data_IF_330787318121
#
_entry.id   IF_330787318121
#
_cell.length_a   1.000
_cell.length_b   1.000
_cell.length_c   1.000
_cell.angle_alpha   90.00
_cell.angle_beta   90.00
_cell.angle_gamma   90.00
#
_symmetry.space_group_name_H-M   'P 1'
#
loop_
_entity.id
_entity.type
_entity.pdbx_description
1 polymer ?
#
# COMPACT_ATOMS: atom_id res chain seq x y z
N UNK A 1 -11.41 5.40 6.59
CA UNK A 1 -12.72 5.86 7.15
C UNK A 1 -12.80 4.11 7.51
N UNK A 2 -14.28 4.14 8.04
CA UNK A 2 -14.79 3.02 8.54
C UNK A 2 -15.22 2.49 7.39
N UNK A 3 -15.63 2.71 6.55
CA UNK A 3 -15.64 2.30 4.99
C UNK A 3 -14.81 0.89 4.29
N UNK A 4 -13.94 1.76 4.32
CA UNK A 4 -12.63 1.05 4.26
C UNK A 4 -12.06 -0.16 5.02
N UNK A 5 -12.64 -0.59 6.70
CA UNK A 5 -12.24 -1.23 7.74
C UNK A 5 -13.79 -2.17 7.21
N UNK A 6 -14.69 -1.64 7.14
CA UNK A 6 -15.95 -3.08 6.79
C UNK A 6 -15.69 -3.63 5.45
N UNK A 7 -15.02 -2.71 4.31
CA UNK A 7 -14.32 -3.57 3.29
C UNK A 7 -13.39 -5.15 3.55
N UNK A 8 -12.64 -4.27 4.77
CA UNK A 8 -11.20 -5.30 5.16
C UNK A 8 -11.72 -6.60 5.65
N UNK A 9 -12.64 -6.16 6.52
CA UNK A 9 -13.46 -7.37 7.29
C UNK A 9 -14.38 -8.48 6.79
N UNK A 10 -15.09 -7.29 5.88
CA UNK A 10 -15.44 -8.57 4.36
C UNK A 10 -14.76 -9.61 3.94
N UNK A 11 -13.64 -9.12 3.59
CA UNK A 11 -12.55 -9.70 2.55
C UNK A 11 -12.20 -11.29 3.78
N UNK A 12 -11.77 -10.70 5.28
CA UNK A 12 -10.96 -11.36 6.24
C UNK A 12 -12.17 -12.85 5.99
N UNK A 13 -13.89 -12.43 6.23
CA UNK A 13 -14.73 -13.30 6.68
C UNK A 13 -14.95 -14.48 5.07
N UNK A 14 -14.68 -13.86 3.65
CA UNK A 14 -14.65 -14.23 2.68
C UNK A 14 -12.94 -15.63 2.96
N UNK A 15 -12.40 -14.95 2.94
CA UNK A 15 -11.03 -15.42 3.63
C UNK A 15 -11.34 -17.06 4.25
N UNK A 16 -11.87 -16.57 5.57
CA UNK A 16 -12.23 -17.54 6.48
C UNK A 16 -12.65 -18.53 6.02
N UNK A 17 -13.79 -18.42 5.20
CA UNK A 17 -14.57 -19.70 4.81
C UNK A 17 -14.35 -20.26 3.53
N UNK A 18 -13.15 -19.61 3.05
CA UNK A 18 -12.68 -20.15 1.98
C UNK A 18 -11.64 -21.61 2.30
N UNK A 19 -11.56 -21.30 3.26
CA UNK A 19 -10.15 -22.61 4.46
C UNK A 19 -10.56 -23.56 4.97
N UNK A 20 -10.46 -24.99 4.58
CA UNK A 20 -11.32 -26.29 4.83
C UNK A 20 -10.90 -26.64 6.24
N UNK A 21 -10.24 -25.70 6.90
CA UNK A 21 -9.95 -25.58 8.65
C UNK A 21 -9.60 -24.14 9.15
N UNK A 22 -10.19 -23.31 9.05
CA UNK A 22 -9.87 -22.15 9.61
C UNK A 22 -9.38 -22.04 11.15
N UNK A 23 -8.09 -21.48 11.47
CA UNK A 23 -7.83 -21.40 12.73
C UNK A 23 -7.43 -19.89 12.97
N UNK A 24 -8.03 -19.17 13.66
CA UNK A 24 -7.78 -17.94 13.97
C UNK A 24 -6.48 -17.16 14.28
N UNK A 25 -6.27 -18.42 15.62
CA UNK A 25 -5.14 -17.67 16.35
C UNK A 25 -4.02 -18.68 15.73
N UNK A 26 -3.62 -19.33 14.18
CA UNK A 26 -2.59 -19.73 13.66
C UNK A 26 -2.29 -18.84 12.41
N UNK A 27 -3.32 -17.65 12.35
CA UNK A 27 -3.87 -16.92 10.99
C UNK A 27 -2.97 -16.00 11.35
N UNK A 28 -1.94 -15.78 10.65
CA UNK A 28 -1.75 -14.12 10.38
C UNK A 28 -2.17 -13.61 8.71
N UNK A 29 -2.28 -12.25 9.31
CA UNK A 29 -3.03 -11.29 8.32
C UNK A 29 -2.11 -10.35 7.99
N UNK A 30 -1.98 -10.02 6.60
CA UNK A 30 -0.84 -9.35 6.30
C UNK A 30 -1.63 -8.30 5.37
N UNK A 31 -1.92 -6.67 5.74
CA UNK A 31 -2.31 -5.73 4.47
C UNK A 31 -0.89 -5.27 3.65
N UNK A 32 -1.44 -5.19 2.90
CA UNK A 32 -0.63 -5.40 1.62
C UNK A 32 -0.86 -3.89 0.88
N UNK A 33 -0.16 -2.57 0.84
CA UNK A 33 -0.37 -1.54 0.30
C UNK A 33 1.14 -1.57 -0.45
N UNK A 34 0.77 -0.25 -1.23
CA UNK A 34 1.83 0.31 -2.42
C UNK A 34 2.93 0.65 -1.75
N UNK A 35 2.65 1.65 -0.78
CA UNK A 35 3.52 2.14 -0.21
C UNK A 35 3.57 3.99 -0.56
N UNK A 36 3.90 4.78 0.47
CA UNK A 36 4.04 6.48 0.15
C UNK A 36 5.29 6.35 0.69
N UNK A 37 6.19 7.55 -0.12
CA UNK A 37 7.03 8.51 0.80
C UNK A 37 6.36 9.04 1.87
N UNK A 38 5.19 9.59 2.06
CA UNK A 38 4.31 9.72 2.71
C UNK A 38 3.97 9.24 4.13
N UNK A 39 4.87 9.54 5.48
CA UNK A 39 4.85 8.95 6.54
C UNK A 39 3.73 8.43 6.62
N UNK A 40 2.72 9.57 7.09
CA UNK A 40 1.35 9.50 7.07
C UNK A 40 0.25 8.68 6.88
N UNK A 41 0.40 8.46 4.96
CA UNK A 41 -0.32 7.35 4.39
C UNK A 41 0.34 6.25 4.65
N UNK A 42 1.51 5.79 5.33
CA UNK A 42 2.20 4.65 5.82
C UNK A 42 1.84 4.35 7.00
N UNK A 43 1.14 5.63 7.91
CA UNK A 43 0.50 5.46 8.95
C UNK A 43 -0.83 5.27 9.12
N UNK A 44 -1.69 5.43 8.26
CA UNK A 44 -2.93 4.68 8.22
C UNK A 44 -3.10 3.28 7.45
N UNK A 45 -2.54 2.90 7.06
CA UNK A 45 -2.50 1.63 6.81
C UNK A 45 -1.90 0.63 8.00
N UNK A 46 -1.20 1.11 9.08
CA UNK A 46 -0.77 0.56 9.80
C UNK A 46 -1.86 0.64 11.21
N UNK A 47 -2.42 2.08 11.40
CA UNK A 47 -3.28 1.77 12.09
C UNK A 47 -4.86 0.52 12.09
N UNK A 48 -5.02 0.98 10.94
CA UNK A 48 -6.07 -0.35 9.92
C UNK A 48 -5.36 -1.54 10.66
N UNK A 49 -4.08 -1.91 10.33
CA UNK A 49 -3.81 -3.15 11.11
C UNK A 49 -3.86 -3.80 12.18
N UNK A 50 -3.45 -2.90 13.12
CA UNK A 50 -4.02 -2.52 14.53
C UNK A 50 -5.57 -2.94 15.22
N UNK A 51 -6.06 -2.08 14.15
CA UNK A 51 -7.63 -2.19 14.36
C UNK A 51 -8.29 -3.39 13.91
N UNK A 52 -7.87 -3.98 12.86
CA UNK A 52 -8.19 -5.52 12.34
C UNK A 52 -7.52 -6.38 13.87
N UNK A 53 -6.52 -6.22 14.04
CA UNK A 53 -5.80 -7.24 15.10
C UNK A 53 -6.64 -6.96 16.91
N UNK A 54 -7.71 -5.78 16.99
CA UNK A 54 -8.27 -5.85 18.23
C UNK A 54 -9.67 -5.58 18.22
N UNK A 55 -9.66 -6.38 16.93
CA UNK A 55 -11.35 -6.57 16.45
C UNK A 55 -11.69 -7.98 16.40
N UNK A 56 -10.43 -8.67 16.26
CA UNK A 56 -10.34 -10.32 15.43
C UNK A 56 -9.43 -11.11 16.62
N UNK A 57 -9.71 -12.28 16.29
CA UNK A 57 -8.97 -13.35 16.90
C UNK A 57 -7.46 -13.71 16.31
N UNK A 58 -7.30 -12.75 15.50
CA UNK A 58 -6.10 -13.06 14.70
C UNK A 58 -4.32 -13.83 15.72
N UNK A 59 -4.16 -14.79 15.47
CA UNK A 59 -2.43 -15.02 15.98
C UNK A 59 -2.27 -13.73 15.37
N UNK A 60 -1.81 -13.07 14.87
CA UNK A 60 -0.58 -12.01 14.10
C UNK A 60 -1.55 -11.07 12.98
N UNK A 61 -1.53 -10.18 12.94
CA UNK A 61 -1.88 -8.95 12.11
C UNK A 61 -0.42 -7.73 11.68
N UNK A 62 -0.06 -7.74 10.37
CA UNK A 62 1.48 -6.80 9.88
C UNK A 62 0.71 -6.15 8.58
N UNK A 63 1.50 -4.87 8.64
CA UNK A 63 1.68 -4.67 7.38
C UNK A 63 3.19 -4.82 6.30
N UNK A 64 3.10 -4.66 4.81
CA UNK A 64 3.92 -4.95 4.23
C UNK A 64 3.59 -3.85 2.88
N UNK A 65 4.11 -3.84 2.40
CA UNK A 65 4.63 -3.30 0.91
C UNK A 65 4.99 -3.79 -0.49
N UNK A 66 4.64 -3.50 -1.50
CA UNK A 66 5.11 -3.48 -2.34
C UNK A 66 5.96 -2.70 -3.60
N UNK A 67 6.23 -1.70 -3.02
CA UNK A 67 6.98 -0.90 -3.61
C UNK A 67 7.36 0.36 -2.32
N UNK A 68 8.00 1.29 -2.75
CA UNK A 68 8.28 2.95 -1.75
C UNK A 68 8.87 2.72 -0.72
N UNK A 69 8.44 2.14 -0.17
CA UNK A 69 8.84 1.15 2.07
C UNK A 69 8.60 0.43 1.80
N UNK A 70 9.29 -0.17 3.13
CA UNK A 70 9.05 -1.27 3.78
C UNK A 70 8.55 -1.46 5.03
N UNK A 71 8.16 -2.85 5.44
CA UNK A 71 9.20 -4.25 4.72
C UNK A 71 8.19 -4.58 3.25
N UNK A 72 8.76 -5.18 2.74
CA UNK A 72 8.67 -6.05 1.78
C UNK A 72 7.33 -7.29 2.44
N UNK A 73 6.43 -7.77 0.87
CA UNK A 73 5.72 -9.12 0.94
C UNK A 73 6.53 -10.27 1.80
N UNK A 74 7.34 -10.85 1.16
CA UNK A 74 8.78 -11.34 1.97
C UNK A 74 9.17 -11.38 2.74
N UNK A 75 9.43 -10.73 3.38
CA UNK A 75 9.81 -9.86 4.65
C UNK A 75 9.42 -10.34 5.71
N UNK A 76 7.62 -9.57 5.63
CA UNK A 76 6.69 -10.13 6.22
C UNK A 76 6.22 -11.66 7.02
N UNK A 77 5.82 -12.37 5.64
CA UNK A 77 5.61 -13.16 5.60
C UNK A 77 6.72 -14.21 6.32
N UNK A 78 8.05 -13.85 5.98
CA UNK A 78 9.17 -14.82 7.20
C UNK A 78 9.33 -14.69 8.19
N UNK A 79 8.78 -13.39 8.66
CA UNK A 79 8.10 -13.09 10.25
C UNK A 79 7.40 -13.95 10.36
N UNK A 80 6.31 -14.13 9.91
CA UNK A 80 4.98 -14.47 10.79
C UNK A 80 4.93 -15.95 10.47
N UNK A 81 5.44 -16.62 9.63
CA UNK A 81 6.09 -18.18 9.97
C UNK A 81 6.73 -18.38 11.30
N UNK A 82 7.92 -17.57 11.39
CA UNK A 82 8.81 -17.90 12.51
C UNK A 82 7.97 -17.69 13.74
N UNK A 83 7.19 -17.01 13.82
CA UNK A 83 6.50 -16.56 14.61
C UNK A 83 4.84 -17.87 15.00
N UNK A 84 5.46 -18.85 13.74
CA UNK A 84 4.26 -20.11 14.16
C UNK A 84 2.69 -19.98 13.41
N UNK A 85 2.58 -18.85 12.34
CA UNK A 85 1.74 -19.48 11.45
C UNK A 85 1.84 -19.93 10.38
N UNK A 86 0.57 -20.95 11.00
CA UNK A 86 0.18 -22.16 9.63
C UNK A 86 -0.48 -21.52 8.68
N UNK A 87 -1.41 -20.46 8.61
CA UNK A 87 -2.11 -19.65 7.52
C UNK A 87 -2.19 -18.34 7.71
N UNK A 88 -1.97 -17.60 6.18
CA UNK A 88 -1.19 -16.37 5.95
C UNK A 88 -2.35 -16.01 5.34
N UNK A 89 -2.92 -14.79 5.58
CA UNK A 89 -4.14 -14.04 4.77
C UNK A 89 -3.24 -12.50 4.62
N UNK A 90 -3.05 -12.50 2.24
CA UNK A 90 -2.82 -11.51 2.01
C UNK A 90 -4.02 -10.46 1.54
N UNK A 91 -4.05 -9.37 1.95
CA UNK A 91 -5.11 -8.59 1.49
C UNK A 91 -4.33 -7.27 0.87
N UNK A 92 -4.49 -7.31 -0.39
CA UNK A 92 -4.17 -5.99 -1.30
C UNK A 92 -4.80 -5.09 -1.43
N UNK A 93 -4.11 -3.78 -0.76
CA UNK A 93 -5.23 -2.81 -0.51
C UNK A 93 -5.19 -1.72 -0.98
N UNK A 94 -5.83 -2.20 -2.63
CA UNK A 94 -5.80 -1.42 -3.60
C UNK A 94 -6.99 -1.37 -4.34
N UNK A 95 -7.85 0.11 -5.06
CA UNK A 95 -9.35 0.29 -5.08
C UNK A 95 -9.31 -1.06 -6.48
N UNK A 96 -7.86 -1.16 -7.54
CA UNK A 96 -8.57 -1.43 -8.57
C UNK A 96 -7.70 -2.62 -8.91
N UNK A 97 -7.64 -3.39 -9.92
CA UNK A 97 -6.96 -4.64 -10.69
C UNK A 97 -5.93 -4.11 -11.63
N UNK A 98 -4.79 -4.55 -11.89
CA UNK A 98 -3.46 -3.82 -12.47
C UNK A 98 -2.17 -4.85 -12.36
N UNK A 99 -1.06 -4.24 -13.12
CA UNK A 99 0.23 -4.97 -13.20
C UNK A 99 0.55 -5.06 -11.46
N UNK A 100 0.24 -4.34 -10.49
CA UNK A 100 0.57 -4.60 -8.90
C UNK A 100 -0.04 -5.89 -8.87
N UNK A 101 -1.09 -5.99 -9.40
CA UNK A 101 -1.97 -7.11 -8.85
C UNK A 101 -1.48 -8.61 -9.11
N UNK A 102 -1.32 -8.49 -10.19
CA UNK A 102 -0.39 -9.48 -11.07
C UNK A 102 1.09 -9.94 -10.84
N UNK A 103 1.60 -9.03 -10.32
CA UNK A 103 3.05 -9.13 -9.32
C UNK A 103 2.99 -9.74 -8.27
N UNK A 104 1.81 -9.10 -7.34
CA UNK A 104 1.39 -9.99 -6.28
C UNK A 104 1.77 -11.42 -6.34
N UNK A 105 0.34 -11.93 -7.25
CA UNK A 105 0.18 -12.89 -7.87
C UNK A 105 1.03 -13.64 -7.70
N UNK A 106 2.37 -13.31 -8.67
CA UNK A 106 3.27 -14.06 -9.03
C UNK A 106 4.33 -13.81 -7.71
N UNK A 107 4.63 -12.71 -6.78
CA UNK A 107 5.02 -13.13 -5.09
C UNK A 107 4.69 -14.11 -4.60
N UNK A 108 3.31 -14.07 -4.65
CA UNK A 108 2.44 -15.50 -3.63
C UNK A 108 2.72 -16.74 -3.95
N UNK A 109 2.58 -16.65 -5.28
CA UNK A 109 2.69 -17.90 -5.95
C UNK A 109 4.49 -18.96 -5.34
N UNK A 110 5.69 -17.74 -5.74
CA UNK A 110 6.83 -18.28 -5.17
C UNK A 110 6.77 -18.25 -3.79
N UNK A 111 5.94 -17.44 -2.78
CA UNK A 111 5.92 -18.05 -1.41
C UNK A 111 5.48 -19.23 -0.75
N UNK A 112 3.77 -19.49 -1.65
CA UNK A 112 3.82 -21.06 -1.96
C UNK A 112 4.91 -22.14 -1.81
N UNK A 113 5.76 -21.90 -2.88
CA UNK A 113 6.73 -22.85 -2.88
C UNK A 113 7.69 -22.97 -1.98
N UNK A 114 7.78 -21.73 -1.54
CA UNK A 114 9.31 -21.35 0.14
C UNK A 114 8.63 -22.25 1.07
N UNK A 115 7.28 -21.84 1.39
CA UNK A 115 6.78 -22.27 2.65
C UNK A 115 5.67 -23.60 2.03
N UNK A 116 5.74 -24.89 1.81
CA UNK A 116 4.79 -25.84 1.30
C UNK A 116 3.73 -25.92 2.58
N UNK A 117 3.93 -25.51 4.07
CA UNK A 117 3.86 -26.12 5.11
C UNK A 117 2.56 -25.00 5.66
N UNK A 118 2.20 -23.92 5.16
CA UNK A 118 1.73 -23.04 5.30
C UNK A 118 0.94 -22.54 3.71
N UNK A 119 -0.50 -22.59 4.80
CA UNK A 119 -1.71 -21.96 4.24
C UNK A 119 -1.72 -20.63 3.79
N UNK A 120 -1.43 -20.22 1.70
CA UNK A 120 -1.59 -18.67 1.85
C UNK A 120 -2.91 -18.53 1.03
N UNK A 121 -3.79 -17.69 1.43
CA UNK A 121 -5.09 -16.94 0.47
C UNK A 121 -4.66 -15.73 0.59
N UNK A 122 -5.07 -15.38 -0.86
CA UNK A 122 -5.35 -13.40 -1.64
C UNK A 122 -6.25 -13.46 -1.45
N UNK A 123 -6.46 -11.97 -0.74
CA UNK A 123 -8.07 -11.41 -0.49
C UNK A 123 -7.59 -10.63 -2.16
N UNK A 124 -9.05 -9.79 -2.65
CA UNK A 124 -9.69 -9.57 -3.81
C UNK A 124 -8.91 -7.57 -3.47
N UNK A 125 -8.53 -7.52 -4.98
CA UNK A 125 -9.10 -5.64 -4.27
C UNK A 125 -10.08 -5.30 -4.27
N UNK A 126 -10.49 -4.13 -3.55
CA UNK A 126 -11.54 -3.84 -3.57
C UNK A 126 -12.71 -3.15 -4.60
N UNK A 127 -11.74 -3.01 -5.29
CA UNK A 127 -12.96 -2.53 -6.76
C UNK A 127 -14.20 -1.97 -6.23
N UNK A 128 -15.35 -2.27 -7.03
CA UNK A 128 -16.67 -1.56 -6.71
C UNK A 128 -17.41 -2.10 -5.51
N UNK A 129 -16.50 -2.59 -4.71
CA UNK A 129 -17.49 -2.99 -2.99
C UNK A 129 -18.41 -1.61 -3.01
N UNK A 130 -20.15 -1.81 -2.22
CA UNK A 130 -20.91 -1.18 -2.01
C UNK A 130 -19.99 0.11 -1.27
N UNK A 131 -19.78 -0.12 -0.22
CA UNK A 131 -18.62 0.58 1.12
C UNK A 131 -18.04 1.78 0.04
N UNK A 132 -17.35 1.12 -0.78
CA UNK A 132 -15.99 2.59 -1.55
C UNK A 132 -17.21 3.62 -2.43
N UNK A 133 -18.76 3.17 -2.73
CA UNK A 133 -18.91 3.72 -3.32
C UNK A 133 -19.95 4.64 -2.43
N UNK A 134 -20.20 4.63 -1.19
CA UNK A 134 -20.55 5.01 -0.24
C UNK A 134 -19.90 6.18 0.15
N UNK A 135 -18.14 5.35 0.09
CA UNK A 135 -17.59 6.61 0.39
C UNK A 135 -17.09 7.84 -0.51
N UNK A 136 -17.38 7.24 -1.77
CA UNK A 136 -17.13 8.46 -2.84
C UNK A 136 -18.72 8.89 -2.86
N UNK A 137 -19.77 8.74 -2.76
CA UNK A 137 -20.95 9.49 -2.76
C UNK A 137 -21.08 10.69 -1.67
N UNK A 138 -20.22 9.93 -0.29
CA UNK A 138 -20.50 11.11 0.93
C UNK A 138 -18.79 11.98 0.64
N UNK A 139 -18.43 11.81 -0.02
CA UNK A 139 -16.95 12.97 -0.48
C UNK A 139 -17.18 13.60 -1.41
N UNK A 140 -18.26 12.71 -2.38
CA UNK A 140 -18.78 14.28 -3.37
C UNK A 140 -20.38 14.95 -3.20
N UNK A 141 -20.18 14.39 -1.97
CA UNK A 141 -21.69 15.40 -1.57
C UNK A 141 -20.78 16.57 -0.33
N UNK A 142 -19.75 16.07 0.25
CA UNK A 142 -19.41 16.94 1.26
C UNK A 142 -19.06 18.71 0.66
N UNK A 143 -19.44 19.60 0.93
CA UNK A 143 -19.59 20.87 -0.09
C UNK A 143 -18.46 21.35 0.94
N UNK A 144 -18.34 20.93 2.26
CA UNK A 144 -17.75 21.69 3.07
C UNK A 144 -16.13 20.84 2.34
N UNK A 145 -15.71 20.13 1.92
CA UNK A 145 -14.33 19.91 0.75
C UNK A 145 -14.50 20.55 -0.11
N UNK A 146 -15.06 21.54 -0.81
CA UNK A 146 -15.20 22.54 -1.61
C UNK A 146 -14.96 23.99 -1.17
N UNK A 147 -14.95 24.31 -0.10
CA UNK A 147 -14.33 26.00 0.81
C UNK A 147 -13.58 25.25 1.43
N UNK A 148 -12.16 24.79 1.09
CA UNK A 148 -10.87 25.12 1.54
C UNK A 148 -10.10 23.89 3.04
N UNK A 149 -11.08 23.00 2.90
CA UNK A 149 -10.61 21.71 3.46
C UNK A 149 -9.61 21.17 2.87
N UNK A 150 -8.12 21.76 3.15
CA UNK A 150 -6.91 21.17 2.64
C UNK A 150 -7.24 19.86 3.19
N UNK A 151 -6.60 19.23 1.88
CA UNK A 151 -6.14 17.66 1.73
C UNK A 151 -5.19 17.44 2.54
N UNK A 152 -4.79 16.40 3.43
CA UNK A 152 -4.04 16.11 4.84
C UNK A 152 -2.23 16.93 4.35
N UNK A 153 -1.99 16.90 2.89
CA UNK A 153 -0.78 17.08 2.05
C UNK A 153 -0.89 18.81 2.03
N UNK A 154 -2.47 19.56 2.04
CA UNK A 154 -2.16 20.90 2.05
C UNK A 154 -1.91 21.65 3.20
N UNK A 155 -0.94 22.44 2.86
CA UNK A 155 0.01 23.41 4.30
C UNK A 155 1.19 22.36 4.98
N UNK A 156 1.06 21.53 3.98
CA UNK A 156 2.43 20.13 4.54
C UNK A 156 3.35 21.04 4.21
N UNK A 157 4.63 21.23 5.26
CA UNK A 157 5.76 22.25 4.59
C UNK A 157 6.86 21.59 3.97
N UNK A 158 6.43 19.58 3.05
CA UNK A 158 7.66 19.51 2.45
C UNK A 158 7.00 19.80 1.25
N UNK A 159 5.46 19.74 1.20
CA UNK A 159 5.23 20.39 -0.14
C UNK A 159 4.97 22.13 -0.50
N UNK A 160 5.05 22.91 0.48
CA UNK A 160 5.59 24.16 0.57
C UNK A 160 7.30 24.34 -0.27
N UNK A 161 7.93 22.97 0.30
CA UNK A 161 9.31 23.23 -0.10
C UNK A 161 9.15 22.73 -1.46
N UNK A 162 8.52 21.71 -2.01
CA UNK A 162 8.79 21.28 -3.56
C UNK A 162 8.01 22.28 -4.07
N UNK A 163 6.74 23.15 -4.04
CA UNK A 163 5.93 23.96 -4.61
C UNK A 163 7.25 25.32 -4.81
N UNK A 164 8.24 25.99 -3.60
CA UNK A 164 9.26 26.48 -3.96
C UNK A 164 10.36 26.21 -4.90
N UNK A 165 10.85 25.20 -4.83
CA UNK A 165 11.43 24.99 -5.64
C UNK A 165 11.73 24.72 -7.12
N UNK A 166 9.80 24.23 -6.89
CA UNK A 166 9.37 24.23 -9.04
C UNK A 166 9.06 25.70 -9.43
N UNK A 167 9.15 26.45 -8.11
CA UNK A 167 8.66 27.67 -8.96
C UNK A 167 9.77 28.96 -9.05
N UNK A 168 11.22 28.02 -8.92
CA UNK A 168 12.42 28.16 -9.61
C UNK A 168 12.54 27.31 -11.57
N UNK A 169 11.99 28.18 -12.46
CA UNK A 169 12.24 27.66 -13.61
C UNK A 169 11.17 26.77 -14.36
N UNK A 170 10.05 27.71 -14.66
CA UNK A 170 9.61 26.93 -16.11
C UNK A 170 8.81 28.30 -16.65
N UNK A 171 9.53 29.15 -17.12
CA UNK A 171 9.28 30.39 -18.02
C UNK A 171 10.09 29.61 -19.48
N UNK A 172 9.04 28.77 -19.66
CA UNK A 172 9.32 28.01 -21.43
C UNK A 172 8.56 29.37 -22.59
N UNK A 173 9.43 30.36 -22.35
CA UNK A 173 8.73 30.98 -23.66
C UNK A 173 8.78 30.46 -24.94
N UNK A 174 7.61 30.16 -25.63
CA UNK A 174 7.73 29.44 -26.76
C UNK A 174 8.50 30.13 -27.72
N UNK A 175 9.54 29.86 -27.93
CA UNK A 175 10.16 30.23 -29.31
C UNK A 175 11.79 29.68 -29.53
N UNK A 176 11.38 28.37 -30.41
CA UNK A 176 13.14 28.00 -30.90
C UNK A 176 13.79 27.37 -30.57
N UNK A 177 14.21 26.23 -30.98
CA UNK A 177 15.58 25.76 -31.30
C UNK A 177 16.17 24.46 -30.27
N UNK A 178 16.13 23.32 -30.80
CA UNK A 178 16.97 21.95 -30.27
C UNK A 178 18.36 22.64 -30.22
N UNK A 179 18.80 22.50 -29.39
CA UNK A 179 20.23 22.56 -29.16
C UNK A 179 20.87 20.98 -28.17
N UNK A 180 21.19 20.04 -29.03
CA UNK A 180 22.08 19.42 -28.44
C UNK A 180 22.93 19.77 -27.57
N UNK A 181 22.61 19.31 -26.06
CA UNK A 181 24.16 19.76 -25.32
C UNK A 181 24.83 18.32 -25.13
N UNK A 182 26.04 17.77 -25.23
CA UNK A 182 26.68 16.80 -25.34
C UNK A 182 27.11 16.92 -23.70
N UNK A 183 27.15 16.25 -22.87
CA UNK A 183 28.12 15.94 -21.20
C UNK A 183 29.21 15.45 -21.20
N UNK A 184 29.97 16.03 -21.51
CA UNK A 184 31.86 16.18 -21.35
C UNK A 184 31.87 15.28 -20.00
N UNK A 185 32.28 13.79 -19.77
CA UNK A 185 32.71 13.02 -18.42
C UNK A 185 34.37 13.95 -18.27
N UNK A 186 34.23 14.77 -17.01
CA UNK A 186 35.90 14.93 -16.88
C UNK A 186 36.40 14.06 -15.94
N UNK A 187 36.87 13.09 -16.14
CA UNK A 187 37.44 11.73 -14.94
C UNK A 187 38.76 12.59 -14.20
N UNK A 188 38.66 12.48 -13.07
CA UNK A 188 39.36 13.01 -11.96
C UNK A 188 40.25 12.00 -11.55
N UNK A 189 41.33 11.61 -12.15
CA UNK A 189 42.25 10.82 -11.89
C UNK A 189 43.21 11.38 -10.47
N UNK A 190 42.96 10.78 -9.62
CA UNK A 190 44.09 11.35 -7.90
C UNK A 190 44.88 9.68 -8.30
N UNK A 191 45.94 10.10 -8.57
CA UNK A 191 47.15 9.20 -8.08
C UNK A 191 47.85 9.70 -6.74
N UNK A 192 47.91 9.65 -5.63
CA UNK A 192 48.56 9.41 -4.28
C UNK A 192 48.56 8.50 -3.09
#
# INVERSE_FOLDING_TARGET
GREIFDVLQKQLDRLMKALDVPDPQTTGVILLGRGSSDAGANGELARMARCIFEENDFGHVDLAFTGVTWPRLETVVQRQVKLGMTQIYVIPVYLFTGVLIERINGQLARLKQQYPQVAFALGKHFGFEPEIFALLDRRAGDDQLAEGSLLECDGCKYREAAEAEHLHDHSHTATGGCAHHEHGHSHCSHAG
#
